data_IF_048377142189
#
_entry.id   IF_048377142189
#
_cell.length_a   1.000
_cell.length_b   1.000
_cell.length_c   1.000
_cell.angle_alpha   90.00
_cell.angle_beta   90.00
_cell.angle_gamma   90.00
#
_symmetry.space_group_name_H-M   'P 1'
#
loop_
_entity.id
_entity.type
_entity.pdbx_description
1 polymer ?
#
# COMPACT_ATOMS: atom_id res chain seq x y z
N UNK A 1 18.64 -8.77 27.50
CA UNK A 1 18.79 -8.49 26.53
C UNK A 1 20.14 -8.54 25.75
N UNK A 2 21.37 -8.32 26.60
CA UNK A 2 22.72 -8.18 26.32
C UNK A 2 22.59 -9.86 24.83
N UNK A 3 22.39 -10.68 24.95
CA UNK A 3 22.77 -11.91 24.86
C UNK A 3 22.21 -12.04 23.53
N UNK A 4 21.15 -11.24 22.71
CA UNK A 4 20.55 -10.93 21.46
C UNK A 4 20.52 -9.99 20.76
N UNK A 5 21.84 -9.21 21.29
CA UNK A 5 21.85 -7.61 21.00
C UNK A 5 21.66 -7.37 19.14
N UNK A 6 22.52 -8.36 18.64
CA UNK A 6 22.50 -8.16 16.81
C UNK A 6 21.29 -8.54 16.33
N UNK A 7 20.41 -9.80 17.15
CA UNK A 7 19.31 -10.12 16.31
C UNK A 7 18.10 -8.95 16.52
N UNK A 8 18.09 -8.18 17.70
CA UNK A 8 16.84 -7.18 18.59
C UNK A 8 17.26 -6.15 17.70
N UNK A 9 18.50 -5.93 17.06
CA UNK A 9 18.99 -4.40 16.31
C UNK A 9 18.38 -4.82 14.96
N UNK A 10 18.72 -5.93 14.70
CA UNK A 10 17.93 -6.44 13.04
C UNK A 10 16.57 -6.33 12.94
N UNK A 11 15.67 -7.03 13.74
CA UNK A 11 14.23 -6.75 13.75
C UNK A 11 14.21 -4.89 14.26
N UNK A 12 14.06 -4.98 14.78
CA UNK A 12 13.71 -2.92 15.06
C UNK A 12 14.10 -2.10 14.13
N UNK A 13 15.55 -2.17 13.11
CA UNK A 13 15.60 -1.74 12.07
C UNK A 13 14.75 -2.03 11.06
N UNK A 14 14.78 -3.16 10.53
CA UNK A 14 13.87 -3.79 9.40
C UNK A 14 11.93 -3.37 9.88
N UNK A 15 11.67 -3.04 11.13
CA UNK A 15 10.63 -2.64 11.28
C UNK A 15 10.34 -1.38 11.08
N UNK A 16 11.27 -0.39 11.79
CA UNK A 16 11.15 1.01 11.64
C UNK A 16 11.60 1.64 10.13
N UNK A 17 12.47 1.01 9.63
CA UNK A 17 12.97 1.43 8.14
C UNK A 17 11.90 0.80 6.98
N UNK A 18 11.02 -0.34 7.10
CA UNK A 18 10.25 -0.70 6.38
C UNK A 18 8.94 -0.93 6.28
N UNK A 19 7.67 -0.31 5.45
CA UNK A 19 6.49 -0.41 5.73
C UNK A 19 6.35 -1.61 6.32
N UNK A 20 6.95 -2.42 5.31
CA UNK A 20 6.30 -3.94 5.81
C UNK A 20 7.75 -4.77 5.77
N UNK A 21 7.86 -5.65 6.96
CA UNK A 21 9.01 -6.78 7.27
C UNK A 21 8.44 -8.47 6.63
N UNK A 22 8.86 -8.45 6.08
CA UNK A 22 8.22 -9.91 4.94
C UNK A 22 9.18 -11.50 5.35
N UNK A 23 8.55 -12.11 6.01
CA UNK A 23 9.48 -13.22 6.22
C UNK A 23 10.47 -13.76 5.10
N UNK A 24 10.27 -13.42 3.79
CA UNK A 24 11.66 -13.94 2.91
C UNK A 24 12.43 -12.91 2.92
N UNK A 25 12.32 -11.83 3.73
CA UNK A 25 13.54 -10.54 3.66
C UNK A 25 14.63 -11.12 4.68
N UNK A 26 14.06 -11.59 5.49
CA UNK A 26 15.24 -12.25 6.66
C UNK A 26 14.89 -13.25 7.48
N UNK A 27 14.68 -14.26 6.89
CA UNK A 27 14.11 -15.42 7.65
C UNK A 27 14.05 -15.29 9.32
N UNK A 28 15.39 -15.18 9.57
CA UNK A 28 15.87 -15.77 10.72
C UNK A 28 16.09 -14.26 11.62
N UNK A 29 15.70 -12.98 11.32
CA UNK A 29 15.32 -12.14 11.92
C UNK A 29 13.50 -12.28 12.26
N UNK A 30 12.52 -12.38 10.82
CA UNK A 30 11.23 -12.89 10.85
C UNK A 30 11.05 -13.92 11.95
N UNK A 31 11.70 -15.22 12.59
CA UNK A 31 11.01 -15.91 13.56
C UNK A 31 12.04 -15.49 15.16
N UNK A 32 12.56 -14.48 14.87
CA UNK A 32 12.90 -14.06 16.06
C UNK A 32 12.16 -12.78 16.36
N UNK A 33 11.65 -12.34 15.66
CA UNK A 33 10.51 -11.15 15.98
C UNK A 33 9.09 -12.21 16.22
N UNK A 34 8.83 -13.13 15.56
CA UNK A 34 7.75 -14.06 16.05
C UNK A 34 8.07 -14.82 17.02
N UNK A 35 9.33 -15.26 17.99
CA UNK A 35 9.30 -16.23 18.86
C UNK A 35 9.42 -14.88 20.08
N UNK A 36 9.59 -14.13 20.19
CA UNK A 36 9.67 -12.45 20.83
C UNK A 36 8.66 -11.67 20.86
N UNK A 37 7.92 -11.70 20.17
CA UNK A 37 6.39 -10.90 19.35
C UNK A 37 6.37 -9.89 21.00
N UNK A 38 5.67 -10.63 21.72
CA UNK A 38 5.39 -10.35 22.77
C UNK A 38 6.16 -9.18 23.85
N UNK A 39 7.38 -9.10 23.77
CA UNK A 39 8.22 -8.24 23.99
C UNK A 39 8.43 -6.81 23.60
N UNK A 40 8.59 -6.95 21.42
CA UNK A 40 8.90 -5.87 20.37
C UNK A 40 7.15 -5.63 20.60
N UNK A 41 6.09 -5.79 20.93
CA UNK A 41 4.82 -5.18 21.08
C UNK A 41 5.10 -4.22 21.95
N UNK A 42 5.04 -5.10 23.20
CA UNK A 42 5.58 -4.08 24.44
C UNK A 42 6.32 -2.78 24.11
N UNK A 43 7.61 -3.35 23.29
CA UNK A 43 8.64 -2.02 23.96
C UNK A 43 7.81 -1.09 22.63
N UNK A 44 7.57 -1.16 21.46
CA UNK A 44 7.01 -0.28 20.62
C UNK A 44 5.50 0.19 20.93
N UNK A 45 4.57 -0.70 21.94
CA UNK A 45 4.02 0.34 22.33
C UNK A 45 4.49 1.28 23.64
N UNK A 46 5.10 0.88 24.46
CA UNK A 46 5.61 1.66 25.58
C UNK A 46 6.46 3.15 25.25
N UNK A 47 7.23 2.72 23.90
CA UNK A 47 8.46 3.68 23.68
C UNK A 47 7.66 4.71 22.43
N UNK A 48 6.92 4.30 21.79
CA UNK A 48 6.20 4.76 20.53
C UNK A 48 5.14 5.05 20.68
N UNK A 49 4.46 4.51 21.37
CA UNK A 49 2.68 3.96 21.10
C UNK A 49 2.46 3.60 19.43
N UNK A 50 3.52 2.76 18.89
CA UNK A 50 2.80 2.39 18.43
C UNK A 50 2.20 0.49 18.04
N UNK A 51 1.66 0.29 17.21
CA UNK A 51 1.36 -1.34 17.54
C UNK A 51 1.75 -2.24 16.52
N UNK A 52 2.20 -3.50 17.26
CA UNK A 52 2.97 -4.18 16.10
C UNK A 52 1.99 -5.31 15.51
N UNK A 53 1.83 -5.08 14.63
CA UNK A 53 0.71 -6.38 14.01
C UNK A 53 1.57 -7.52 13.22
N UNK A 54 1.65 -8.60 13.15
CA UNK A 54 2.28 -9.51 12.84
C UNK A 54 1.36 -10.57 12.16
N UNK A 55 1.54 -11.52 11.41
CA UNK A 55 0.98 -12.90 10.64
C UNK A 55 2.15 -13.44 10.43
N UNK A 56 1.98 -14.69 9.96
CA UNK A 56 3.04 -16.05 9.81
C UNK A 56 3.56 -15.30 8.29
N UNK A 57 3.85 -14.44 7.71
CA UNK A 57 4.22 -13.97 6.23
C UNK A 57 5.12 -12.48 6.75
N UNK A 58 3.92 -11.70 7.57
CA UNK A 58 4.16 -10.35 7.57
C UNK A 58 4.37 -9.51 8.78
N UNK A 59 5.42 -8.68 8.80
CA UNK A 59 5.35 -8.11 10.24
C UNK A 59 4.52 -6.05 10.10
N UNK A 60 4.48 -5.40 10.58
CA UNK A 60 4.37 -3.98 10.49
C UNK A 60 4.12 -3.21 11.65
N UNK A 61 4.32 -1.97 11.51
CA UNK A 61 4.24 -1.26 13.20
C UNK A 61 2.93 -0.25 12.33
N UNK A 62 1.68 -0.58 13.30
CA UNK A 62 0.70 0.33 12.91
C UNK A 62 0.75 1.96 13.73
N UNK A 63 0.95 2.95 13.09
CA UNK A 63 1.09 4.23 13.77
C UNK A 63 0.01 4.98 13.61
N UNK A 64 -1.22 4.71 14.75
CA UNK A 64 -1.94 5.37 14.84
C UNK A 64 -2.30 7.24 15.14
N UNK A 65 -0.95 7.84 15.46
CA UNK A 65 -0.72 9.19 15.81
C UNK A 65 0.81 9.37 15.43
N UNK A 66 0.93 10.43 14.49
CA UNK A 66 2.04 10.73 14.27
C UNK A 66 2.27 12.48 14.81
N UNK A 67 3.51 12.13 15.61
CA UNK A 67 3.91 13.20 16.27
C UNK A 67 4.73 14.03 15.73
N UNK A 68 5.59 13.72 14.88
CA UNK A 68 6.40 14.67 13.68
C UNK A 68 6.02 15.88 13.38
N UNK A 69 6.03 17.13 13.30
CA UNK A 69 4.53 17.58 12.67
C UNK A 69 5.85 18.43 11.60
N UNK A 70 7.07 17.85 11.66
CA UNK A 70 7.43 18.31 10.44
C UNK A 70 7.74 17.38 9.10
N UNK A 71 7.17 18.32 7.97
CA UNK A 71 6.70 17.64 6.78
C UNK A 71 8.32 17.01 6.09
N UNK A 72 8.84 17.51 6.64
CA UNK A 72 10.35 17.53 5.20
C UNK A 72 10.99 16.42 5.56
N UNK A 73 11.22 15.62 7.20
CA UNK A 73 11.33 14.52 8.07
C UNK A 73 10.51 13.23 8.08
N UNK A 74 9.13 13.40 7.32
CA UNK A 74 8.24 12.20 7.64
C UNK A 74 8.65 11.22 6.92
N UNK A 75 8.37 9.93 6.68
CA UNK A 75 8.46 9.13 6.32
C UNK A 75 7.41 9.30 5.37
N UNK A 76 8.09 9.07 3.97
CA UNK A 76 7.04 9.16 3.12
C UNK A 76 5.53 8.07 3.21
N UNK A 77 4.28 8.50 3.62
CA UNK A 77 3.34 7.62 3.96
C UNK A 77 2.34 7.08 2.51
N UNK A 78 2.26 6.45 2.43
CA UNK A 78 1.30 5.52 1.57
C UNK A 78 0.26 6.50 1.18
N UNK A 79 0.48 7.19 -0.29
CA UNK A 79 -0.79 7.86 -0.49
C UNK A 79 -1.19 8.17 -1.68
N UNK A 80 -2.79 7.44 -1.63
CA UNK A 80 -3.57 7.38 -2.94
C UNK A 80 -3.96 9.20 -3.13
N UNK A 81 -3.58 9.68 -4.68
CA UNK A 81 -4.22 10.95 -5.01
C UNK A 81 -5.75 10.44 -5.75
N UNK A 82 -6.68 11.39 -5.08
CA UNK A 82 -8.00 11.09 -5.86
C UNK A 82 -8.71 9.82 -6.10
N UNK A 83 -9.67 10.02 -6.19
CA UNK A 83 -10.90 9.11 -6.45
C UNK A 83 -10.24 7.77 -7.13
N UNK A 84 -10.31 8.03 -8.35
CA UNK A 84 -9.95 7.15 -9.15
C UNK A 84 -8.64 5.65 -8.33
N UNK A 85 -7.93 6.34 -7.75
CA UNK A 85 -6.46 6.02 -7.34
C UNK A 85 -6.95 4.80 -6.24
N UNK A 86 -7.94 5.51 -5.25
CA UNK A 86 -8.27 5.10 -4.22
C UNK A 86 -9.56 3.69 -4.70
N UNK A 87 -9.91 3.97 -5.89
CA UNK A 87 -10.87 2.69 -6.18
C UNK A 87 -10.29 1.87 -6.86
N UNK A 88 -9.46 2.09 -7.43
CA UNK A 88 -7.64 1.01 -8.41
C UNK A 88 -6.72 0.21 -7.37
N UNK A 89 -7.15 0.88 -6.40
CA UNK A 89 -6.40 0.19 -5.03
C UNK A 89 -7.48 -1.05 -4.56
N UNK A 90 -8.57 -0.37 -4.17
CA UNK A 90 -9.73 -1.52 -3.75
C UNK A 90 -9.66 -2.46 -4.93
N UNK A 91 -9.94 -2.31 -5.83
CA UNK A 91 -10.30 -3.20 -6.94
C UNK A 91 -8.85 -4.17 -7.27
N UNK A 92 -7.58 -3.77 -6.66
CA UNK A 92 -6.61 -4.81 -6.84
C UNK A 92 -7.04 -5.84 -5.60
N UNK A 93 -7.00 -5.68 -4.53
CA UNK A 93 -7.80 -6.14 -3.22
C UNK A 93 -8.77 -7.33 -4.00
N UNK A 94 -9.80 -7.24 -4.37
CA UNK A 94 -10.59 -7.83 -5.23
C UNK A 94 -9.73 -8.71 -6.05
N UNK A 95 -9.16 -8.16 -7.20
CA UNK A 95 -8.21 -8.89 -7.98
C UNK A 95 -7.28 -10.18 -7.27
N UNK A 96 -6.90 -9.66 -6.27
CA UNK A 96 -6.01 -10.11 -5.28
C UNK A 96 -6.89 -11.58 -4.77
N UNK A 97 -8.15 -11.14 -4.03
CA UNK A 97 -8.78 -12.34 -3.63
C UNK A 97 -8.95 -13.39 -4.86
N UNK A 98 -9.08 -12.92 -5.98
CA UNK A 98 -9.96 -14.15 -7.42
C UNK A 98 -8.31 -14.49 -7.73
N UNK A 99 -7.16 -14.22 -7.42
CA UNK A 99 -5.87 -14.87 -7.33
C UNK A 99 -5.82 -15.83 -6.32
N UNK A 100 -5.91 -15.95 -5.34
CA UNK A 100 -5.64 -16.68 -4.19
C UNK A 100 -7.15 -17.48 -4.79
N UNK A 101 -8.05 -17.46 -4.69
CA UNK A 101 -9.11 -18.29 -5.32
C UNK A 101 -9.02 -19.21 -6.35
N UNK A 102 -8.15 -18.83 -7.72
CA UNK A 102 -8.01 -19.12 -8.93
C UNK A 102 -7.00 -20.15 -9.00
N UNK A 103 -5.74 -19.80 -7.98
CA UNK A 103 -4.98 -20.53 -7.57
C UNK A 103 -4.94 -21.64 -6.60
N UNK A 104 -6.38 -21.68 -6.08
CA UNK A 104 -6.47 -22.72 -4.60
C UNK A 104 -5.04 -22.21 -3.81
N UNK A 105 -4.76 -21.08 -3.41
CA UNK A 105 -3.60 -20.73 -2.59
C UNK A 105 -4.44 -20.06 -1.82
N UNK A 106 -3.46 -19.78 -0.53
CA UNK A 106 -4.01 -19.28 0.69
C UNK A 106 -3.54 -18.35 1.05
N UNK A 107 -3.41 -17.15 2.24
CA UNK A 107 -2.58 -16.23 2.50
C UNK A 107 -1.63 -16.96 3.62
N UNK A 108 -1.56 -18.15 3.59
CA UNK A 108 -0.79 -18.79 4.58
C UNK A 108 0.38 -19.54 3.90
N UNK A 109 0.34 -19.82 2.05
CA UNK A 109 0.97 -20.43 1.60
C UNK A 109 2.62 -19.99 1.01
N UNK A 110 3.56 -20.36 1.42
CA UNK A 110 4.84 -20.06 1.15
C UNK A 110 5.03 -19.31 -0.39
N UNK A 111 4.18 -19.62 -1.42
CA UNK A 111 4.29 -18.67 -2.51
C UNK A 111 3.23 -17.42 -2.50
N UNK A 112 3.54 -16.48 -3.50
CA UNK A 112 2.45 -15.36 -3.37
C UNK A 112 1.89 -15.45 -4.90
N UNK A 113 0.92 -15.12 -5.16
CA UNK A 113 0.29 -15.32 -6.59
C UNK A 113 0.79 -14.12 -7.78
N UNK A 114 1.13 -14.40 -8.45
CA UNK A 114 1.88 -13.98 -9.73
C UNK A 114 0.78 -13.41 -10.56
N UNK A 115 0.86 -12.10 -11.35
CA UNK A 115 0.29 -12.04 -12.37
C UNK A 115 0.64 -10.34 -13.23
N UNK A 116 0.30 -10.87 -14.80
CA UNK A 116 0.51 -9.81 -15.20
C UNK A 116 -0.20 -8.65 -15.50
N UNK A 117 0.33 -7.49 -15.94
CA UNK A 117 -0.28 -6.23 -15.59
C UNK A 117 -1.62 -6.11 -16.66
N UNK A 118 -1.13 -6.73 -17.59
CA UNK A 118 -2.69 -6.58 -18.86
C UNK A 118 -4.02 -7.14 -18.12
N UNK A 119 -3.20 -8.64 -16.98
CA UNK A 119 -4.45 -8.82 -16.41
C UNK A 119 -5.17 -8.17 -15.23
N UNK A 120 -4.14 -7.34 -15.00
CA UNK A 120 -5.34 -6.49 -13.86
C UNK A 120 -5.49 -5.55 -14.75
N UNK A 121 -4.94 -5.01 -15.49
CA UNK A 121 -5.71 -3.80 -16.36
C UNK A 121 -7.08 -4.00 -17.06
N UNK A 122 -7.13 -5.48 -17.50
CA UNK A 122 -8.31 -5.95 -18.40
C UNK A 122 -9.31 -6.08 -17.35
N UNK A 123 -9.25 -6.21 -15.94
CA UNK A 123 -9.99 -6.61 -14.60
C UNK A 123 -10.28 -4.66 -14.38
N UNK A 124 -9.31 -4.55 -14.15
CA UNK A 124 -9.93 -3.11 -13.51
C UNK A 124 -10.63 -1.94 -13.94
N UNK A 125 -10.05 -2.23 -15.73
CA UNK A 125 -11.38 -1.76 -17.10
C UNK A 125 -12.87 -2.00 -16.83
N UNK A 126 -13.00 -3.29 -16.72
CA UNK A 126 -14.35 -3.62 -16.57
C UNK A 126 -14.98 -3.66 -14.94
N UNK A 127 -14.29 -3.50 -14.19
CA UNK A 127 -14.63 -3.28 -13.05
C UNK A 127 -14.92 -1.46 -12.90
N UNK A 128 -14.40 -0.42 -13.31
CA UNK A 128 -14.56 0.72 -13.66
C UNK A 128 -15.89 0.84 -14.32
N UNK A 129 -16.21 0.31 -15.84
CA UNK A 129 -17.42 0.04 -16.40
C UNK A 129 -18.88 -0.38 -15.71
N UNK A 130 -18.68 -0.99 -14.97
CA UNK A 130 -19.52 -2.02 -14.01
C UNK A 130 -19.81 -1.12 -12.77
N UNK A 131 -18.92 0.10 -12.45
CA UNK A 131 -19.39 0.54 -11.42
C UNK A 131 -19.27 2.09 -11.92
N UNK A 132 -19.33 2.77 -13.00
CA UNK A 132 -19.03 4.10 -13.88
C UNK A 132 -19.80 3.84 -15.06
N UNK A 133 -21.20 3.41 -15.67
CA UNK A 133 -21.25 3.05 -16.92
C UNK A 133 -21.18 4.39 -17.86
N UNK A 134 -21.64 5.21 -17.29
CA UNK A 134 -21.93 6.75 -17.52
C UNK A 134 -20.38 7.05 -18.10
N UNK A 135 -19.55 6.72 -17.66
CA UNK A 135 -17.83 7.29 -17.69
C UNK A 135 -17.47 6.73 -19.36
N UNK A 136 -17.47 7.67 -20.22
CA UNK A 136 -16.89 6.46 -21.71
C UNK A 136 -15.44 6.85 -21.77
N UNK A 137 -14.50 7.42 -20.66
CA UNK A 137 -13.38 8.00 -20.69
C UNK A 137 -12.45 6.42 -19.91
N UNK A 138 -13.27 5.76 -18.79
CA UNK A 138 -12.86 4.26 -18.27
C UNK A 138 -13.10 3.14 -19.25
N UNK A 139 -13.88 3.30 -20.41
CA UNK A 139 -13.77 2.08 -21.52
C UNK A 139 -12.41 1.89 -22.10
N UNK A 140 -12.09 2.73 -22.41
CA UNK A 140 -10.71 2.90 -23.31
C UNK A 140 -9.60 2.29 -21.91
N UNK A 141 -9.24 1.10 -22.56
CA UNK A 141 -8.14 0.48 -21.63
C UNK A 141 -6.44 1.26 -21.79
N UNK A 142 -6.32 2.21 -22.84
CA UNK A 142 -5.08 2.57 -22.24
C UNK A 142 -5.33 4.35 -21.45
N UNK A 143 -6.60 4.56 -21.53
CA UNK A 143 -6.74 5.97 -20.41
C UNK A 143 -7.04 5.29 -19.20
N UNK A 144 -7.42 4.26 -18.91
CA UNK A 144 -7.31 3.66 -17.31
C UNK A 144 -5.60 3.22 -17.27
N UNK A 145 -4.79 3.18 -18.02
CA UNK A 145 -3.28 2.29 -17.99
C UNK A 145 -2.91 4.01 -17.45
N UNK A 146 -2.92 4.97 -18.20
CA UNK A 146 -2.08 6.21 -18.38
C UNK A 146 -2.83 7.02 -16.93
N UNK A 147 -3.76 7.32 -16.69
CA UNK A 147 -4.36 7.95 -15.77
C UNK A 147 -4.66 7.60 -14.48
N UNK A 148 -4.81 5.94 -14.17
CA UNK A 148 -4.78 5.39 -13.11
C UNK A 148 -3.70 4.50 -12.49
N UNK A 149 -3.05 3.68 -13.37
CA UNK A 149 -2.36 2.83 -12.71
C UNK A 149 -0.96 3.15 -12.89
N UNK A 150 -0.69 4.02 -13.82
CA UNK A 150 0.45 4.49 -14.19
C UNK A 150 1.13 5.22 -13.00
N UNK A 151 0.58 5.66 -12.71
CA UNK A 151 0.82 6.75 -11.32
C UNK A 151 0.52 5.94 -10.00
N UNK A 152 -0.39 4.81 -9.87
CA UNK A 152 -0.46 3.67 -9.01
C UNK A 152 0.57 2.46 -8.69
N UNK A 153 0.90 1.80 -10.02
CA UNK A 153 1.54 0.60 -9.71
C UNK A 153 3.13 1.09 -9.18
N UNK A 154 4.05 2.59 -9.45
CA UNK A 154 4.71 2.40 -8.70
C UNK A 154 5.05 2.74 -6.93
N UNK A 155 3.46 3.95 -6.79
CA UNK A 155 3.51 3.65 -5.09
C UNK A 155 2.92 1.89 -4.70
N UNK A 156 2.08 0.68 -5.10
CA UNK A 156 2.22 -0.04 -4.83
C UNK A 156 3.48 -0.92 -4.45
N UNK A 157 4.54 -0.86 -5.60
CA UNK A 157 5.93 -1.15 -5.37
C UNK A 157 6.89 -0.85 -4.19
N UNK A 158 6.77 0.51 -4.37
CA UNK A 158 7.68 1.57 -2.88
C UNK A 158 7.08 1.25 -1.81
N UNK A 159 5.54 0.86 -1.44
CA UNK A 159 5.29 0.19 -0.43
C UNK A 159 4.94 -0.96 0.36
N UNK A 160 5.81 -1.82 -0.85
CA UNK A 160 5.69 -3.42 -0.73
C UNK A 160 4.66 -4.29 -1.16
N UNK A 161 3.00 -3.47 -1.56
CA UNK A 161 2.34 -4.40 -1.40
C UNK A 161 2.26 -5.25 -3.12
N UNK A 162 3.23 -4.90 -3.99
CA UNK A 162 3.31 -5.67 -4.74
C UNK A 162 5.07 -5.49 -4.92
N UNK A 163 5.77 -6.47 -5.63
CA UNK A 163 6.82 -6.41 -6.07
C UNK A 163 6.94 -6.64 -7.98
N UNK A 164 7.63 -5.90 -8.61
CA UNK A 164 8.06 -6.13 -10.16
C UNK A 164 9.01 -7.27 -10.18
N UNK A 165 8.66 -8.37 -11.04
CA UNK A 165 9.84 -9.19 -11.45
C UNK A 165 10.76 -8.63 -12.44
N UNK A 166 11.92 -9.09 -12.51
CA UNK A 166 12.92 -8.75 -13.58
C UNK A 166 12.60 -8.78 -14.70
N UNK A 167 13.00 -7.73 -15.55
CA UNK A 167 12.62 -7.66 -17.04
C UNK A 167 13.27 -8.34 -17.58
N UNK A 168 12.84 -9.66 -18.62
CA UNK A 168 13.95 -9.71 -19.77
C UNK A 168 14.67 -9.07 -20.09
N UNK A 169 15.94 -9.47 -20.06
CA UNK A 169 16.78 -7.89 -20.56
C UNK A 169 17.22 -7.97 -22.18
N UNK A 170 16.96 -7.25 -23.15
CA UNK A 170 16.69 -6.79 -24.13
C UNK A 170 15.78 -6.45 -25.24
N UNK A 171 14.48 -6.78 -25.08
CA UNK A 171 13.38 -6.29 -25.58
C UNK A 171 12.96 -5.48 -25.20
N UNK A 172 12.10 -4.76 -25.99
CA UNK A 172 10.83 -3.94 -26.06
C UNK A 172 9.90 -4.31 -25.26
N UNK A 173 9.42 -4.85 -24.57
CA UNK A 173 8.53 -5.73 -24.15
C UNK A 173 7.59 -4.31 -23.76
N UNK A 174 5.88 -4.75 -24.18
CA UNK A 174 5.00 -4.00 -24.08
C UNK A 174 4.26 -4.29 -22.36
N UNK A 175 4.45 -2.97 -21.93
CA UNK A 175 4.14 -3.07 -20.29
C UNK A 175 2.62 -4.38 -19.70
N UNK A 176 1.89 -4.71 -20.43
CA UNK A 176 1.27 -5.72 -20.46
C UNK A 176 1.33 -6.93 -19.68
N UNK A 177 3.11 -6.99 -20.47
CA UNK A 177 3.77 -7.93 -20.21
C UNK A 177 4.42 -8.15 -18.90
N UNK A 178 4.59 -7.14 -18.69
CA UNK A 178 5.24 -6.68 -17.18
C UNK A 178 4.52 -7.88 -15.98
N UNK A 179 5.43 -8.67 -15.33
CA UNK A 179 5.42 -9.38 -14.46
C UNK A 179 5.29 -9.11 -12.56
N UNK A 180 3.99 -8.87 -11.70
CA UNK A 180 4.34 -8.76 -10.66
C UNK A 180 3.61 -9.91 -9.35
N UNK A 181 4.42 -9.96 -8.65
CA UNK A 181 3.72 -10.46 -7.18
C UNK A 181 3.36 -9.61 -6.34
N UNK A 182 2.16 -10.65 -6.07
CA UNK A 182 1.16 -9.72 -4.76
C UNK A 182 1.80 -10.07 -3.35
N UNK A 183 2.40 -9.25 -2.61
CA UNK A 183 2.73 -9.40 -1.60
C UNK A 183 1.77 -9.96 -0.40
N UNK A 184 2.03 -10.30 0.57
CA UNK A 184 1.21 -10.86 1.66
C UNK A 184 0.45 -9.38 2.58
N UNK A 185 1.00 -8.12 2.32
CA UNK A 185 0.22 -6.94 3.20
C UNK A 185 -0.88 -7.12 2.83
N UNK A 186 -1.05 -7.32 0.99
CA UNK A 186 -2.39 -7.17 0.76
C UNK A 186 -3.52 -7.72 1.74
N UNK A 187 -3.43 -8.76 2.21
CA UNK A 187 -3.94 -9.92 2.92
C UNK A 187 -4.59 -9.19 4.26
N UNK A 188 -3.48 -8.04 4.64
CA UNK A 188 -4.09 -7.17 5.76
C UNK A 188 -5.42 -6.02 5.51
N UNK A 189 -6.08 -6.05 4.29
CA UNK A 189 -6.97 -5.40 3.98
C UNK A 189 -8.08 -6.26 3.29
N UNK A 190 -9.29 -5.94 4.64
CA UNK A 190 -10.44 -6.54 4.18
C UNK A 190 -11.22 -5.95 2.97
N UNK A 191 -11.56 -6.40 1.78
CA UNK A 191 -12.04 -5.98 0.56
C UNK A 191 -13.26 -5.48 0.74
N UNK A 192 -14.07 -6.55 1.97
CA UNK A 192 -15.71 -6.38 2.67
C UNK A 192 -15.67 -5.22 3.27
N UNK A 193 -14.64 -4.78 4.09
CA UNK A 193 -14.73 -3.73 5.00
C UNK A 193 -14.30 -2.32 3.58
N UNK A 194 -14.29 -2.44 3.01
CA UNK A 194 -13.46 -1.76 2.14
C UNK A 194 -14.85 -1.35 0.92
N UNK A 195 -15.52 -2.39 0.44
CA UNK A 195 -16.43 -2.09 -0.67
C UNK A 195 -17.60 -0.83 0.32
N UNK A 196 -17.54 -1.57 1.63
CA UNK A 196 -18.67 -0.11 2.25
C UNK A 196 -18.36 0.92 2.17
N UNK A 197 -16.48 1.22 2.27
CA UNK A 197 -16.22 2.70 1.70
C UNK A 197 -16.50 3.05 0.46
N UNK A 198 -16.47 2.21 -0.71
CA UNK A 198 -16.75 2.81 -1.94
C UNK A 198 -18.30 2.88 -1.72
N UNK A 199 -18.82 2.02 -1.66
CA UNK A 199 -20.08 2.84 -1.63
C UNK A 199 -20.49 3.99 -1.15
N UNK A 200 -19.74 4.29 0.52
CA UNK A 200 -20.10 5.75 0.84
C UNK A 200 -19.55 6.79 -0.31
N UNK A 201 -18.26 6.60 -0.90
CA UNK A 201 -17.42 7.29 -1.82
C UNK A 201 -18.32 7.70 -3.03
N UNK A 202 -18.96 6.48 -3.19
CA UNK A 202 -19.59 6.69 -4.67
C UNK A 202 -20.96 7.68 -4.03
N UNK A 203 -21.90 7.53 -2.88
CA UNK A 203 -22.83 8.35 -2.44
C UNK A 203 -22.44 9.96 -2.21
N UNK A 204 -21.31 10.00 -1.85
CA UNK A 204 -20.65 11.43 -1.65
C UNK A 204 -20.86 12.41 -2.18
N UNK A 205 -21.53 13.41 -3.18
CA UNK A 205 -21.36 14.55 -3.95
C UNK A 205 -20.06 14.88 -3.83
N UNK A 206 -19.15 15.35 -3.05
CA UNK A 206 -18.22 16.20 -2.65
C UNK A 206 -16.74 15.80 -2.98
N UNK A 207 -17.02 14.39 -3.75
CA UNK A 207 -15.34 14.31 -3.84
C UNK A 207 -15.34 14.64 -5.25
N UNK A 208 -15.85 15.94 -6.25
CA UNK A 208 -15.65 16.29 -7.39
C UNK A 208 -14.60 17.44 -6.94
N UNK A 209 -14.61 18.43 -5.78
CA UNK A 209 -13.61 19.15 -5.80
C UNK A 209 -12.32 18.84 -4.64
N UNK A 210 -11.22 18.97 -5.72
CA UNK A 210 -10.31 19.37 -4.85
C UNK A 210 -9.66 19.36 -3.39
N UNK A 211 -8.72 18.92 -3.16
CA UNK A 211 -8.00 19.15 -2.04
C UNK A 211 -8.70 20.40 -1.34
N UNK A 212 -8.10 20.43 0.33
CA UNK A 212 -8.31 21.69 1.15
C UNK A 212 -6.89 22.26 0.44
N UNK A 213 -7.22 23.61 -0.38
CA UNK A 213 -6.51 24.24 -0.63
C UNK A 213 -5.68 24.77 0.84
N UNK A 214 -4.29 24.73 1.03
CA UNK A 214 -3.48 25.26 1.91
C UNK A 214 -3.54 27.22 1.37
N UNK A 215 -4.54 27.30 3.15
CA UNK A 215 -5.12 28.73 3.14
C UNK A 215 -3.22 29.30 3.57
N UNK A 216 -2.97 30.47 2.52
CA UNK A 216 -1.31 30.83 2.58
C UNK A 216 -1.93 32.10 3.56
N UNK A 217 -1.93 31.78 5.06
CA UNK A 217 -1.79 33.27 5.46
C UNK A 217 -0.56 33.86 5.07
N UNK A 218 -0.71 34.92 4.02
CA UNK A 218 0.41 36.51 3.81
C UNK A 218 -0.10 36.81 5.20
N UNK A 219 1.11 36.93 6.07
CA UNK A 219 1.92 37.23 7.34
C UNK A 219 1.22 39.22 6.59
N UNK A 220 0.74 39.98 7.17
CA UNK A 220 0.19 41.51 6.87
C UNK A 220 1.23 41.92 7.66
N UNK A 221 2.65 42.77 7.04
CA UNK A 221 3.60 43.52 7.54
C UNK A 221 2.36 45.04 8.02
N UNK A 222 2.04 45.16 9.17
CA UNK A 222 2.11 46.42 9.90
C UNK A 222 3.20 47.26 9.76
N UNK A 223 3.30 47.85 9.34
CA UNK A 223 4.02 49.47 9.37
C UNK A 223 3.64 50.05 10.87
N UNK A 224 4.08 50.57 11.43
CA UNK A 224 3.76 51.74 12.58
C UNK A 224 4.82 52.33 12.70
N UNK A 225 4.96 53.64 12.57
CA UNK A 225 5.76 54.34 12.87
C UNK A 225 4.46 55.14 14.48
N UNK A 226 5.97 54.97 15.26
CA UNK A 226 6.07 56.36 15.92
C UNK A 226 7.21 55.48 17.82
#
# INVERSE_FOLDING_TARGET
MERYGEEVQSVLNLLTESAYFYCGDNENAFYFLRRYESAFAEFFKTCFNWELITDDKCARLYKDKIYNDCRETRLVMFQLRGRDEYIAFMLLLEFYEKLLEQDNMTAGDRENPHFRFGDLLEFERRRFCELFPEREDVKDAETVRKKILRDLMPKLCDYRFLRELERPAGERISPERYIYEALPALYHYNSAALERSIKEILRSPAAETGMPEAENQEGGESDGEQ
#
